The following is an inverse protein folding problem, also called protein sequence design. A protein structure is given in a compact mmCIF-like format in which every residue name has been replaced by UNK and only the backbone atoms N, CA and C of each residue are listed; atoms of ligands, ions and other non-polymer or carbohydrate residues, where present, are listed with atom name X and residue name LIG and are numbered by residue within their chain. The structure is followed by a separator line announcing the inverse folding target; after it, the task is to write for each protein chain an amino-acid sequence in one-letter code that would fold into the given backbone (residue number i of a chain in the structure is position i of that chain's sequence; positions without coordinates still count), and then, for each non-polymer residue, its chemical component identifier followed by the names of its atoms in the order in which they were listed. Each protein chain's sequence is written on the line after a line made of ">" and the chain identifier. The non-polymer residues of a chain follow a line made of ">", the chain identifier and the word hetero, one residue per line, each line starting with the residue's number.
data_IF_540200253002
#
_entry.id   IF_540200253002
#
_cell.length_a   1.000
_cell.length_b   1.000
_cell.length_c   1.000
_cell.angle_alpha   90.00
_cell.angle_beta   90.00
_cell.angle_gamma   90.00
#
_symmetry.space_group_name_H-M   'P 1'
#
loop_
_entity.id
_entity.type
_entity.pdbx_description
1 polymer ?
#
# COMPACT_ATOMS: atom_id res chain seq x y z
N UNK A 1 -13.36 -11.29 8.65
CA UNK A 1 -12.94 -10.37 9.40
C UNK A 1 -11.40 -10.39 8.40
N UNK A 2 -11.19 -8.69 7.94
CA UNK A 2 -10.46 -8.52 6.81
C UNK A 2 -8.87 -8.61 7.58
N UNK A 3 -8.03 -9.33 6.55
CA UNK A 3 -6.35 -9.50 7.05
C UNK A 3 -5.52 -8.53 6.61
N UNK A 4 -4.80 -7.55 7.27
CA UNK A 4 -4.26 -6.61 7.11
C UNK A 4 -2.52 -7.17 6.58
N UNK A 5 -2.35 -8.01 6.53
CA UNK A 5 -1.48 -8.95 6.76
C UNK A 5 -0.36 -8.71 5.15
N UNK A 6 -1.59 -9.61 4.16
CA UNK A 6 -1.48 -8.94 2.57
C UNK A 6 -0.91 -7.57 2.20
N UNK A 7 -1.16 -6.57 2.95
CA UNK A 7 -1.15 -5.44 2.46
C UNK A 7 -0.13 -4.91 2.98
N UNK A 8 0.41 -5.22 4.16
CA UNK A 8 1.94 -5.16 5.28
C UNK A 8 2.99 -5.67 4.23
N UNK A 9 2.66 -7.12 3.58
CA UNK A 9 3.80 -7.99 3.14
C UNK A 9 3.93 -7.12 1.53
N UNK A 10 2.71 -6.63 1.09
CA UNK A 10 2.87 -6.24 -0.21
C UNK A 10 3.81 -4.90 -0.38
N UNK A 11 3.73 -3.65 0.87
CA UNK A 11 4.52 -2.67 1.29
C UNK A 11 5.41 -2.62 1.54
N UNK A 12 5.72 -3.95 2.15
CA UNK A 12 7.67 -4.35 2.56
C UNK A 12 8.86 -4.49 1.53
N UNK A 13 8.13 -4.39 0.25
CA UNK A 13 9.25 -4.29 -0.66
C UNK A 13 9.54 -3.16 -1.07
N UNK A 14 10.14 -2.04 -0.92
CA UNK A 14 10.67 -0.88 -1.49
C UNK A 14 10.15 -0.17 -2.86
N UNK A 15 10.33 -1.11 -3.53
CA UNK A 15 9.79 -1.00 -4.89
C UNK A 15 8.24 -1.25 -5.02
N UNK A 16 7.55 -2.10 -4.46
CA UNK A 16 6.29 -2.22 -4.79
C UNK A 16 6.04 -0.97 -4.05
N UNK A 17 6.02 -0.43 -3.15
CA UNK A 17 5.53 0.57 -2.08
C UNK A 17 6.16 2.20 -3.17
N UNK A 18 6.84 2.28 -3.89
CA UNK A 18 7.17 3.59 -4.85
C UNK A 18 6.27 3.29 -6.15
N UNK A 19 5.77 2.38 -6.58
CA UNK A 19 4.66 2.05 -7.66
C UNK A 19 3.63 2.22 -7.11
N UNK A 20 3.17 1.94 -5.61
CA UNK A 20 1.91 2.37 -5.06
C UNK A 20 1.74 3.78 -4.99
N UNK A 21 2.58 4.04 -4.29
CA UNK A 21 2.94 5.76 -3.92
C UNK A 21 2.93 6.64 -5.31
N UNK A 22 3.70 5.96 -6.24
CA UNK A 22 3.87 6.92 -7.87
C UNK A 22 1.75 6.76 -8.57
N UNK A 23 1.01 5.60 -8.30
CA UNK A 23 -0.21 5.29 -8.93
C UNK A 23 -0.93 6.26 -8.07
N UNK A 24 -0.28 6.41 -6.75
CA UNK A 24 -1.61 7.27 -6.03
C UNK A 24 -1.18 8.69 -6.42
N UNK A 25 -0.04 9.33 -6.18
CA UNK A 25 0.04 10.89 -6.33
C UNK A 25 0.03 11.39 -8.13
N UNK A 26 0.42 10.51 -9.09
CA UNK A 26 0.14 10.84 -10.32
C UNK A 26 -0.95 10.29 -11.01
N UNK A 27 -1.99 9.27 -10.58
CA UNK A 27 -2.82 8.58 -11.06
C UNK A 27 -2.41 7.48 -11.62
N UNK A 28 -3.62 7.06 -12.67
CA UNK A 28 -3.40 5.17 -13.47
C UNK A 28 -2.47 5.55 -14.74
N UNK A 29 -1.58 4.46 -14.54
CA UNK A 29 -0.35 4.29 -15.30
C UNK A 29 -0.12 2.61 -16.08
N UNK A 30 0.40 2.29 -17.26
CA UNK A 30 0.30 1.15 -17.97
C UNK A 30 1.89 0.78 -17.22
N UNK A 31 1.87 -0.65 -17.28
CA UNK A 31 3.41 -1.27 -17.00
C UNK A 31 4.48 -0.60 -17.75
N UNK A 32 3.95 -0.58 -19.06
CA UNK A 32 4.88 0.18 -20.01
C UNK A 32 5.55 1.45 -19.32
N UNK A 33 4.24 2.28 -19.24
CA UNK A 33 4.81 3.71 -19.03
C UNK A 33 6.00 3.81 -17.94
N UNK A 34 5.30 3.00 -16.88
CA UNK A 34 6.01 2.92 -15.38
C UNK A 34 7.55 2.38 -15.88
N UNK A 35 7.86 1.60 -16.63
CA UNK A 35 9.35 1.06 -17.11
C UNK A 35 9.85 2.14 -17.96
N UNK A 36 9.40 3.69 -18.29
CA UNK A 36 10.13 4.44 -18.64
C UNK A 36 10.43 5.28 -17.69
N UNK A 37 9.58 5.52 -16.93
CA UNK A 37 9.78 6.33 -15.59
C UNK A 37 10.86 5.77 -14.69
N UNK A 38 11.08 4.40 -14.83
CA UNK A 38 12.01 3.68 -13.22
C UNK A 38 13.03 2.41 -13.91
N UNK A 39 14.01 3.12 -13.27
CA UNK A 39 15.34 1.93 -13.97
C UNK A 39 14.86 0.34 -13.84
N UNK A 40 13.86 -0.27 -13.58
CA UNK A 40 13.18 -1.45 -13.67
C UNK A 40 12.53 -2.12 -15.23
N UNK A 41 12.40 -3.11 -15.51
CA UNK A 41 12.43 -3.71 -16.58
C UNK A 41 10.66 -3.68 -15.96
N UNK A 42 9.79 -3.57 -17.40
CA UNK A 42 8.24 -3.98 -17.78
C UNK A 42 8.21 -5.43 -16.93
N UNK A 43 8.75 -6.48 -17.32
CA UNK A 43 8.72 -7.45 -16.20
C UNK A 43 8.09 -7.76 -15.14
N UNK A 44 9.82 -7.31 -14.25
CA UNK A 44 9.54 -6.96 -12.86
C UNK A 44 8.36 -6.06 -12.38
N UNK A 45 8.38 -4.74 -13.71
CA UNK A 45 7.10 -3.93 -12.59
C UNK A 45 5.65 -4.66 -12.63
N UNK A 46 5.75 -5.80 -13.88
CA UNK A 46 4.43 -6.26 -14.01
C UNK A 46 4.28 -7.25 -12.68
N UNK A 47 5.13 -7.95 -12.40
CA UNK A 47 5.31 -8.84 -11.41
C UNK A 47 5.21 -8.25 -9.71
N UNK A 48 5.30 -6.58 -9.48
CA UNK A 48 4.89 -5.88 -8.57
C UNK A 48 4.11 -5.89 -8.74
N UNK A 49 3.50 -5.29 -9.57
CA UNK A 49 1.85 -4.76 -9.29
C UNK A 49 0.76 -6.21 -10.06
N UNK A 50 1.32 -7.25 -9.82
CA UNK A 50 0.33 -8.45 -9.58
C UNK A 50 0.50 -8.64 -7.73
N UNK A 51 1.21 -8.79 -7.21
CA UNK A 51 1.76 -8.65 -6.10
C UNK A 51 0.25 -7.64 -5.34
N UNK A 52 0.40 -6.38 -5.36
CA UNK A 52 -0.11 -5.07 -5.10
C UNK A 52 -1.66 -5.45 -5.87
N UNK A 53 -1.78 -6.44 -7.05
CA UNK A 53 -3.40 -6.02 -6.98
C UNK A 53 -3.88 -7.11 -6.19
N UNK A 54 -3.20 -8.53 -6.07
CA UNK A 54 -3.25 -9.54 -5.14
C UNK A 54 -3.97 -9.32 -3.57
N UNK A 55 -3.48 -8.12 -2.89
CA UNK A 55 -3.33 -7.18 -1.92
C UNK A 55 -4.65 -6.50 -1.74
N UNK A 56 -5.34 -6.17 -3.07
CA UNK A 56 -6.41 -5.14 -3.20
C UNK A 56 -5.96 -3.91 -3.27
N UNK A 57 -4.12 -3.26 -3.55
CA UNK A 57 -3.56 -2.02 -3.21
C UNK A 57 -3.53 -1.42 -4.66
N UNK A 58 -4.20 -2.58 -5.80
CA UNK A 58 -3.86 -1.60 -7.40
C UNK A 58 -5.41 -2.25 -7.97
N UNK A 59 -6.11 -1.55 -8.88
CA UNK A 59 -7.11 -2.20 -9.68
C UNK A 59 -6.75 -2.14 -11.19
N UNK A 60 -6.98 -3.61 -11.95
CA UNK A 60 -6.30 -3.56 -13.37
C UNK A 60 -7.73 -3.27 -14.32
N UNK A 61 -6.95 -2.35 -14.97
CA UNK A 61 -8.38 -2.07 -16.52
C UNK A 61 -7.79 -2.01 -18.04
N UNK A 62 -8.44 -2.54 -18.61
CA UNK A 62 -8.07 -2.26 -19.93
C UNK A 62 -8.40 -1.36 -20.46
N UNK A 63 -7.39 -0.57 -21.06
CA UNK A 63 -7.70 0.11 -21.54
C UNK A 63 -6.98 0.45 -22.90
N UNK A 64 -7.85 0.30 -24.34
CA UNK A 64 -7.50 0.11 -25.29
C UNK A 64 -6.49 -1.14 -25.40
N UNK A 65 -4.89 -1.08 -25.82
CA UNK A 65 -4.56 -2.14 -26.23
C UNK A 65 -3.39 -2.76 -24.87
N UNK A 66 -3.54 -1.67 -23.69
CA UNK A 66 -2.53 -2.15 -22.43
C UNK A 66 -3.56 -1.83 -21.30
N UNK A 67 -2.81 -2.62 -20.47
CA UNK A 67 -4.03 -2.43 -19.08
C UNK A 67 -3.42 -1.56 -18.49
N UNK A 68 -4.16 -0.98 -17.22
CA UNK A 68 -3.61 0.49 -17.04
C UNK A 68 -4.17 -0.35 -15.41
N UNK A 69 -3.23 0.52 -14.22
CA UNK A 69 -3.01 0.38 -13.08
C UNK A 69 -3.27 1.55 -12.39
N UNK A 70 -4.63 1.36 -11.49
CA UNK A 70 -4.57 2.38 -10.71
C UNK A 70 -4.76 2.11 -9.19
N UNK A 71 -4.31 2.94 -7.93
CA UNK A 71 -4.40 2.85 -7.16
C UNK A 71 -5.67 2.36 -6.39
N UNK A 72 -5.93 1.72 -5.69
CA UNK A 72 -6.98 1.59 -4.57
C UNK A 72 -6.69 1.57 -2.79
N UNK A 73 -7.19 2.51 -2.23
CA UNK A 73 -6.74 2.58 -1.01
C UNK A 73 -7.43 1.94 -0.64
N UNK A 74 -8.43 1.80 -0.76
CA UNK A 74 -9.91 0.59 0.05
C UNK A 74 -8.65 -0.72 0.96
N UNK A 75 -7.68 -1.28 0.59
CA UNK A 75 -7.42 -1.98 1.42
C UNK A 75 -6.21 -1.48 2.46
N UNK A 76 -6.06 -0.27 2.66
CA UNK A 76 -5.30 0.63 3.41
C UNK A 76 -6.39 1.18 4.95
N UNK A 77 -7.61 0.91 4.95
CA UNK A 77 -8.43 1.10 5.52
C UNK A 77 -8.44 -0.06 6.72
N UNK A 78 -8.32 -1.24 6.15
CA UNK A 78 -7.84 -2.32 7.31
C UNK A 78 -6.51 -1.96 8.06
N UNK A 79 -5.52 -1.78 7.52
CA UNK A 79 -4.38 -0.91 8.10
C UNK A 79 -4.69 0.33 8.56
N UNK A 80 -5.14 1.07 8.48
CA UNK A 80 -5.51 2.43 9.18
C UNK A 80 -6.26 1.89 10.23
N UNK A 81 -7.34 0.83 10.24
CA UNK A 81 -8.07 0.71 11.36
C UNK A 81 -7.36 -0.19 12.72
N UNK A 82 -6.34 -1.04 12.09
CA UNK A 82 -5.16 -2.00 12.91
C UNK A 82 -4.45 -0.88 13.02
N UNK A 83 -4.40 0.08 13.21
CA UNK A 83 -3.22 1.32 13.84
C UNK A 83 -4.02 2.40 14.63
N UNK A 84 -5.08 2.96 14.47
CA UNK A 84 -5.78 3.32 15.20
C UNK A 84 -6.25 2.18 16.26
N UNK A 85 -6.47 1.41 16.69
CA UNK A 85 -6.78 0.59 17.78
C UNK A 85 -5.00 0.22 18.39
N UNK A 86 -4.14 -0.10 17.90
CA UNK A 86 -2.63 -0.24 18.68
C UNK A 86 -2.46 1.15 19.12
N UNK A 87 -2.81 2.32 18.56
CA UNK A 87 -2.06 3.29 18.95
C UNK A 87 -2.98 4.15 19.70
N UNK A 88 -4.60 3.11 19.96
CA UNK A 88 -5.05 3.60 20.91
C UNK A 88 -4.45 3.01 22.27
N UNK A 89 -4.69 1.57 22.29
CA UNK A 89 -3.73 0.88 23.19
C UNK A 89 -2.25 1.56 24.03
N UNK A 90 -1.96 2.07 23.06
CA UNK A 90 -0.31 2.76 22.93
C UNK A 90 -0.63 3.97 24.14
N UNK A 91 -1.48 5.27 23.52
CA UNK A 91 -1.83 5.88 24.27
C UNK A 91 -2.35 5.74 25.56
N UNK A 92 -2.86 4.49 25.69
CA UNK A 92 -3.60 4.26 27.08
C UNK A 92 -2.55 3.82 28.31
N UNK A 93 -1.38 3.09 27.72
CA UNK A 93 -0.68 2.48 28.57
C UNK A 93 0.44 3.59 28.63
N UNK A 94 0.60 4.88 28.20
CA UNK A 94 1.78 5.71 28.11
C UNK A 94 0.99 6.59 29.17
N UNK A 95 -0.80 7.02 29.27
CA UNK A 95 -1.53 7.30 29.98
C UNK A 95 -1.17 7.54 31.37
N UNK A 96 -1.23 5.56 31.81
CA UNK A 96 -0.86 5.32 32.55
C UNK A 96 0.44 5.01 33.31
N UNK A 97 1.17 5.17 32.25
CA UNK A 97 3.05 5.40 33.10
C UNK A 97 3.01 7.00 33.73
N UNK A 98 2.64 7.83 32.31
CA UNK A 98 2.44 9.20 33.01
C UNK A 98 1.60 9.32 34.03
N UNK A 99 0.49 8.90 34.92
CA UNK A 99 0.07 8.80 36.29
C UNK A 99 0.76 8.80 37.24
N UNK A 100 0.95 7.40 36.74
CA UNK A 100 2.05 6.88 37.53
C UNK A 100 3.52 7.68 38.34
N UNK A 101 3.96 8.80 37.44
CA UNK A 101 4.96 9.03 37.25
C UNK A 101 4.88 10.20 38.23
N UNK A 102 3.53 10.87 37.68
CA UNK A 102 2.90 12.53 38.07
C UNK A 102 2.53 11.96 39.85
N UNK A 103 2.24 11.31 39.83
CA UNK A 103 2.00 10.94 41.82
C UNK A 103 3.35 10.35 42.42
#
# INVERSE_FOLDING_TARGET
>A
MTDAQPVFAALADPTRRALFERLSAQGPASASSLARELPITRQAISKHLAVLDDAGLVERRSAGREVEYRASPRALGEVTTWMERVGADWEERLGKLRRAVED
#
